data_IF_272964785372
#
_entry.id   IF_272964785372
#
_cell.length_a   1.000
_cell.length_b   1.000
_cell.length_c   1.000
_cell.angle_alpha   90.00
_cell.angle_beta   90.00
_cell.angle_gamma   90.00
#
_symmetry.space_group_name_H-M   'P 1'
#
loop_
_entity.id
_entity.type
_entity.pdbx_description
1 polymer ?
#
# COMPACT_ATOMS: atom_id res chain seq x y z
N UNK A 1 -83.95 -10.92 -8.52
CA UNK A 1 -83.40 -9.35 -8.72
C UNK A 1 -81.66 -9.42 -8.67
N UNK A 2 -81.11 -8.41 -9.67
CA UNK A 2 -81.13 -7.48 -10.37
C UNK A 2 -80.92 -7.67 -11.74
N UNK A 3 -81.66 -6.93 -12.52
CA UNK A 3 -80.50 -6.20 -14.07
C UNK A 3 -80.51 -4.94 -13.97
N UNK A 4 -79.73 -4.87 -15.19
CA UNK A 4 -79.16 -3.10 -14.76
C UNK A 4 -77.71 -3.18 -14.77
N UNK A 5 -76.30 -2.57 -15.57
CA UNK A 5 -77.02 -1.61 -16.63
C UNK A 5 -75.31 -1.58 -17.48
N UNK A 6 -76.12 -1.90 -18.91
CA UNK A 6 -75.31 -1.19 -19.61
C UNK A 6 -74.58 0.13 -19.80
N UNK A 7 -73.91 0.67 -19.97
CA UNK A 7 -73.25 1.75 -20.58
C UNK A 7 -71.76 2.61 -20.39
N UNK A 8 -70.94 1.86 -21.44
CA UNK A 8 -70.39 2.70 -22.77
C UNK A 8 -68.96 3.88 -21.36
N UNK A 9 -67.64 4.06 -22.40
CA UNK A 9 -67.14 4.67 -23.52
C UNK A 9 -65.65 4.54 -22.63
N UNK A 10 -65.07 4.47 -23.99
CA UNK A 10 -63.39 5.03 -23.96
C UNK A 10 -62.33 4.46 -23.49
N UNK A 11 -61.36 4.04 -24.62
CA UNK A 11 -59.76 4.42 -25.30
C UNK A 11 -58.74 4.49 -24.30
N UNK A 12 -57.92 4.03 -24.95
CA UNK A 12 -56.50 4.45 -25.00
C UNK A 12 -56.00 4.44 -23.50
N UNK A 13 -54.38 3.78 -23.20
CA UNK A 13 -53.42 3.40 -24.13
C UNK A 13 -52.41 2.47 -23.54
N UNK A 14 -52.26 1.78 -24.64
CA UNK A 14 -50.66 1.00 -25.04
C UNK A 14 -49.63 1.53 -23.86
N UNK A 15 -49.09 0.89 -23.07
CA UNK A 15 -47.56 1.17 -22.05
C UNK A 15 -46.42 0.17 -22.91
N UNK A 16 -45.74 0.09 -23.99
CA UNK A 16 -44.83 -0.05 -24.50
C UNK A 16 -43.54 0.02 -23.03
N UNK A 17 -43.19 -1.06 -22.78
CA UNK A 17 -41.88 -0.76 -22.01
C UNK A 17 -40.55 -0.98 -22.53
N UNK A 18 -40.47 0.28 -22.91
CA UNK A 18 -38.88 0.18 -23.49
C UNK A 18 -38.21 -0.22 -22.37
N UNK A 19 -36.82 -0.41 -22.56
CA UNK A 19 -35.32 -0.58 -22.28
C UNK A 19 -34.58 0.21 -21.96
N UNK A 20 -34.84 1.35 -20.64
CA UNK A 20 -34.39 2.46 -20.54
C UNK A 20 -33.01 2.01 -19.37
N UNK A 21 -31.87 1.95 -20.41
CA UNK A 21 -30.95 1.86 -20.51
C UNK A 21 -29.92 3.11 -20.58
N UNK A 22 -29.91 4.49 -20.04
CA UNK A 22 -29.34 5.28 -19.96
C UNK A 22 -28.71 5.33 -18.35
N UNK A 23 -27.67 4.61 -18.09
CA UNK A 23 -26.50 4.80 -17.27
C UNK A 23 -26.58 6.50 -17.30
N UNK A 24 -27.10 7.51 -16.33
CA UNK A 24 -27.13 8.44 -16.06
C UNK A 24 -25.89 8.85 -16.01
N UNK A 25 -24.87 9.59 -16.08
CA UNK A 25 -23.97 10.29 -16.55
C UNK A 25 -23.66 10.53 -14.96
N UNK A 26 -22.73 10.34 -14.08
CA UNK A 26 -22.56 10.57 -12.59
C UNK A 26 -21.12 11.01 -12.69
N UNK A 27 -21.09 12.23 -12.58
CA UNK A 27 -19.65 12.93 -12.31
C UNK A 27 -19.38 12.65 -10.82
N UNK A 28 -19.94 11.72 -9.55
CA UNK A 28 -19.46 11.81 -8.43
C UNK A 28 -19.30 10.06 -8.84
N UNK A 29 -19.95 9.48 -9.40
CA UNK A 29 -19.07 7.79 -9.59
C UNK A 29 -18.07 8.10 -10.95
N UNK A 30 -17.31 9.23 -11.15
CA UNK A 30 -16.09 9.57 -12.31
C UNK A 30 -15.25 10.10 -11.45
N UNK A 31 -15.51 10.75 -10.68
CA UNK A 31 -14.64 11.30 -9.52
C UNK A 31 -14.23 10.01 -8.52
N UNK A 32 -14.58 9.52 -7.96
CA UNK A 32 -14.55 7.97 -7.39
C UNK A 32 -13.73 7.38 -7.76
N UNK A 33 -14.39 7.30 -8.99
CA UNK A 33 -12.99 6.56 -10.12
C UNK A 33 -11.68 6.74 -10.12
N UNK A 34 -11.85 8.21 -10.89
CA UNK A 34 -10.61 9.36 -10.86
C UNK A 34 -9.92 9.05 -9.30
N UNK A 35 -10.41 9.29 -8.29
CA UNK A 35 -9.96 9.02 -6.83
C UNK A 35 -9.10 8.02 -6.79
N UNK A 36 -9.91 6.92 -6.71
CA UNK A 36 -9.61 5.29 -6.88
C UNK A 36 -8.29 5.30 -7.68
N UNK A 37 -8.38 5.53 -9.34
CA UNK A 37 -7.16 5.57 -9.98
C UNK A 37 -5.85 6.34 -9.22
N UNK A 38 -6.19 7.62 -8.74
CA UNK A 38 -5.07 8.40 -8.07
C UNK A 38 -4.17 7.58 -7.23
N UNK A 39 -5.19 7.18 -6.23
CA UNK A 39 -4.97 6.20 -5.07
C UNK A 39 -4.43 5.08 -5.53
N UNK A 40 -4.79 4.13 -6.51
CA UNK A 40 -3.75 3.50 -7.00
C UNK A 40 -2.69 3.74 -8.11
N UNK A 41 -2.44 4.85 -8.55
CA UNK A 41 -1.39 5.52 -9.19
C UNK A 41 -0.27 6.41 -8.14
N UNK A 42 -0.84 6.80 -7.05
CA UNK A 42 -0.14 6.91 -5.97
C UNK A 42 1.21 5.91 -5.91
N UNK A 43 1.34 4.99 -6.59
CA UNK A 43 2.27 3.65 -6.38
C UNK A 43 3.05 3.71 -6.03
N UNK A 44 3.15 2.85 -4.64
CA UNK A 44 4.12 2.58 -3.68
C UNK A 44 5.39 1.88 -4.66
N UNK A 45 4.87 0.87 -5.72
CA UNK A 45 5.88 0.77 -6.86
C UNK A 45 7.37 1.11 -7.16
N UNK A 46 6.88 2.62 -7.74
CA UNK A 46 8.39 3.28 -8.02
C UNK A 46 9.16 3.27 -6.69
N UNK A 47 8.66 3.63 -5.55
CA UNK A 47 9.23 3.84 -4.30
C UNK A 47 9.75 2.62 -3.49
N UNK A 48 8.92 1.42 -3.78
CA UNK A 48 9.72 0.15 -3.15
C UNK A 48 10.53 -0.33 -4.18
N UNK A 49 10.53 -0.15 -5.75
CA UNK A 49 11.53 -0.32 -6.52
C UNK A 49 13.12 -0.11 -6.30
N UNK A 50 13.20 1.31 -5.93
CA UNK A 50 14.74 2.04 -5.21
C UNK A 50 14.94 1.90 -3.98
N UNK A 51 14.02 1.07 -3.15
CA UNK A 51 14.24 1.19 -1.56
C UNK A 51 14.50 -0.48 -1.42
N UNK A 52 14.23 -1.55 -2.58
CA UNK A 52 14.02 -2.99 -2.28
C UNK A 52 14.92 -2.84 -3.39
N UNK A 53 15.96 -2.52 -3.83
CA UNK A 53 17.58 -2.69 -4.44
C UNK A 53 18.17 -4.74 -4.47
N UNK A 54 18.43 -5.45 -5.22
CA UNK A 54 18.84 -6.64 -4.99
C UNK A 54 19.98 -6.85 -3.87
N UNK A 55 20.64 -5.51 -3.56
CA UNK A 55 21.37 -5.36 -2.36
C UNK A 55 20.79 -5.42 -1.40
N UNK A 56 19.60 -4.53 -1.15
CA UNK A 56 18.95 -4.76 -0.01
C UNK A 56 18.11 -5.89 0.63
N UNK A 57 17.42 -6.37 -0.81
CA UNK A 57 16.84 -7.65 -0.74
C UNK A 57 18.14 -8.90 -0.14
N UNK A 58 19.24 -9.00 -0.53
CA UNK A 58 19.98 -9.76 0.30
C UNK A 58 20.36 -9.48 1.78
N UNK A 59 20.03 -8.68 1.89
CA UNK A 59 20.67 -7.95 3.13
C UNK A 59 19.36 -8.18 4.61
N UNK A 60 18.21 -8.48 3.74
CA UNK A 60 17.21 -8.77 4.57
C UNK A 60 16.84 -9.91 4.26
N UNK A 61 17.43 -10.84 3.36
CA UNK A 61 17.04 -12.36 3.29
C UNK A 61 18.51 -12.59 4.45
N UNK A 62 19.46 -12.33 4.34
CA UNK A 62 20.32 -12.44 5.52
C UNK A 62 19.67 -12.37 7.10
N UNK A 63 19.30 -11.14 7.21
CA UNK A 63 18.92 -10.71 8.37
C UNK A 63 17.46 -11.91 8.88
N UNK A 64 17.16 -12.25 7.64
CA UNK A 64 15.56 -13.35 8.24
C UNK A 64 16.66 -14.41 8.26
N UNK A 65 17.08 -15.12 7.72
CA UNK A 65 18.09 -16.68 7.98
C UNK A 65 19.06 -16.40 9.15
N UNK A 66 19.53 -15.20 9.49
CA UNK A 66 19.75 -14.87 10.97
C UNK A 66 18.76 -14.88 11.96
N UNK A 67 17.51 -14.56 12.33
CA UNK A 67 16.47 -14.53 12.69
C UNK A 67 15.68 -15.81 13.08
N UNK A 68 15.53 -16.68 11.96
CA UNK A 68 15.44 -18.44 11.96
C UNK A 68 16.18 -18.94 13.15
N UNK A 69 17.57 -18.47 12.74
CA UNK A 69 18.05 -19.44 14.28
C UNK A 69 17.56 -19.54 15.86
N UNK A 70 16.78 -17.97 15.98
CA UNK A 70 16.15 -17.89 17.33
C UNK A 70 14.74 -17.50 17.70
N UNK A 71 13.75 -17.30 16.55
CA UNK A 71 12.85 -17.42 16.32
C UNK A 71 11.76 -18.37 15.30
N UNK A 72 10.62 -18.74 15.62
CA UNK A 72 9.47 -19.12 14.35
C UNK A 72 9.73 -18.32 13.39
N UNK A 73 9.41 -19.33 12.10
CA UNK A 73 9.27 -18.56 10.70
C UNK A 73 8.12 -17.83 10.85
N UNK A 74 6.88 -18.06 11.99
CA UNK A 74 6.48 -16.90 11.86
C UNK A 74 6.46 -15.16 12.35
N UNK A 75 7.10 -15.48 12.94
CA UNK A 75 7.88 -13.80 13.57
C UNK A 75 9.18 -13.54 13.32
N UNK A 76 9.85 -14.41 12.42
CA UNK A 76 10.87 -13.77 11.47
C UNK A 76 10.57 -13.43 10.31
N UNK A 77 9.59 -13.74 9.75
CA UNK A 77 8.63 -13.00 8.41
C UNK A 77 8.10 -11.84 9.34
N UNK A 78 7.58 -11.78 9.85
CA UNK A 78 6.73 -10.68 10.49
C UNK A 78 7.85 -9.76 10.75
N UNK A 79 8.80 -9.66 11.54
CA UNK A 79 9.55 -8.78 11.74
C UNK A 79 10.27 -8.22 9.86
N UNK A 80 10.76 -9.01 9.43
CA UNK A 80 11.10 -8.46 8.16
C UNK A 80 10.33 -7.77 7.31
N UNK A 81 8.72 -8.38 7.18
CA UNK A 81 7.58 -7.21 6.72
C UNK A 81 7.34 -5.90 7.12
N UNK A 82 7.80 -6.17 8.59
CA UNK A 82 7.41 -4.72 9.21
C UNK A 82 8.50 -3.43 8.94
N UNK A 83 9.48 -4.47 8.96
CA UNK A 83 11.09 -3.11 8.86
C UNK A 83 10.40 -2.63 6.87
N UNK A 84 10.12 -3.79 5.94
CA UNK A 84 9.67 -3.18 4.72
C UNK A 84 8.57 -2.50 4.62
N UNK A 85 7.65 -2.46 5.11
CA UNK A 85 6.67 -1.63 5.33
C UNK A 85 7.01 -0.46 6.30
N UNK A 86 7.87 -0.20 7.01
CA UNK A 86 8.04 1.11 8.17
C UNK A 86 9.00 2.13 7.09
N UNK A 87 9.72 1.22 6.43
CA UNK A 87 11.24 1.82 5.27
C UNK A 87 9.79 2.59 4.19
N UNK A 88 9.13 1.59 3.59
CA UNK A 88 8.37 2.54 2.46
C UNK A 88 7.68 3.33 2.93
N UNK A 89 6.87 3.38 4.31
CA UNK A 89 5.71 4.42 5.07
C UNK A 89 6.63 5.83 4.86
N UNK A 90 8.06 5.47 5.33
CA UNK A 90 8.83 6.37 5.65
C UNK A 90 9.43 7.54 4.03
N UNK A 91 9.28 6.34 3.37
CA UNK A 91 9.79 6.96 2.74
C UNK A 91 8.79 7.87 1.30
N UNK A 92 7.32 7.13 1.92
CA UNK A 92 6.16 7.93 1.10
C UNK A 92 5.82 9.03 1.65
N UNK A 93 6.27 9.54 3.21
CA UNK A 93 5.54 10.64 4.11
C UNK A 93 7.00 11.52 3.29
N UNK A 94 8.47 11.39 3.27
CA UNK A 94 9.31 12.06 2.99
C UNK A 94 9.23 12.75 1.32
N UNK A 95 8.41 11.94 0.37
CA UNK A 95 8.52 12.28 -0.52
C UNK A 95 7.44 13.34 -1.01
N UNK A 96 6.36 12.98 0.20
CA UNK A 96 5.28 14.27 0.03
C UNK A 96 5.16 15.17 1.17
N UNK A 97 6.59 15.41 1.30
CA UNK A 97 6.49 16.94 2.31
C UNK A 97 5.93 16.57 3.28
N UNK A 98 5.49 15.88 4.00
CA UNK A 98 5.02 14.99 4.87
C UNK A 98 5.18 15.03 6.63
N UNK A 99 6.50 15.26 6.56
CA UNK A 99 7.57 14.84 7.54
C UNK A 99 8.03 16.35 8.32
N UNK A 100 7.68 16.61 9.66
CA UNK A 100 8.05 17.62 10.38
C UNK A 100 9.27 17.59 10.77
N UNK A 101 10.32 19.03 10.96
CA UNK A 101 11.53 19.28 11.27
C UNK A 101 11.57 17.85 12.44
N UNK A 102 10.99 18.01 13.28
CA UNK A 102 11.36 17.31 14.58
C UNK A 102 11.29 15.72 13.83
N UNK A 103 10.04 15.17 13.08
CA UNK A 103 10.44 14.03 12.39
C UNK A 103 11.56 13.17 11.73
N UNK A 104 11.97 14.57 11.25
CA UNK A 104 13.67 14.81 10.24
C UNK A 104 14.72 14.38 11.04
N UNK A 105 14.81 15.24 12.35
CA UNK A 105 15.91 14.97 13.41
C UNK A 105 15.63 13.34 13.96
N UNK A 106 14.57 13.09 14.35
CA UNK A 106 14.37 11.76 15.23
C UNK A 106 14.88 11.02 13.51
N UNK A 107 14.75 11.40 12.47
CA UNK A 107 15.43 9.76 11.12
C UNK A 107 16.35 10.23 11.36
N UNK A 108 16.69 11.07 10.89
CA UNK A 108 18.75 11.53 11.44
C UNK A 108 19.11 10.63 12.71
N UNK A 109 18.78 10.67 13.50
CA UNK A 109 18.79 9.76 14.75
C UNK A 109 18.93 7.87 14.51
N UNK A 110 17.67 8.02 14.00
CA UNK A 110 17.87 6.37 13.40
C UNK A 110 18.99 5.94 12.39
N UNK A 111 18.75 6.53 11.40
CA UNK A 111 19.89 6.35 10.39
C UNK A 111 21.25 6.26 10.92
N UNK A 112 21.71 7.35 11.69
CA UNK A 112 22.99 7.32 12.32
C UNK A 112 23.42 5.95 13.46
N UNK A 113 22.28 5.44 14.07
CA UNK A 113 21.96 4.36 14.73
C UNK A 113 22.34 2.70 13.83
N UNK A 114 21.68 2.54 12.90
CA UNK A 114 21.72 1.97 11.80
C UNK A 114 23.00 2.16 10.88
N UNK A 115 23.49 3.23 10.78
CA UNK A 115 24.79 3.01 9.99
C UNK A 115 25.75 2.30 11.04
N UNK A 116 26.04 3.01 12.37
CA UNK A 116 26.77 2.53 13.52
C UNK A 116 26.55 0.90 13.98
N UNK A 117 25.35 0.61 13.72
CA UNK A 117 25.52 -1.08 14.08
C UNK A 117 25.68 -2.40 12.17
N UNK A 118 25.59 -1.18 11.46
CA UNK A 118 25.82 -1.62 9.86
C UNK A 118 27.83 -1.87 10.00
N UNK A 119 28.62 -1.01 10.55
CA UNK A 119 29.74 -0.50 10.78
C UNK A 119 30.25 -1.53 11.96
N UNK A 120 29.97 -1.70 13.25
CA UNK A 120 29.96 -3.08 13.76
C UNK A 120 30.09 -4.31 13.38
N UNK A 121 28.31 -4.73 13.16
CA UNK A 121 28.47 -5.90 12.31
C UNK A 121 29.94 -6.52 10.93
N UNK A 122 30.24 -5.30 10.17
CA UNK A 122 31.22 -5.18 9.73
C UNK A 122 32.73 -5.64 9.87
N UNK A 123 32.72 -4.76 11.04
CA UNK A 123 33.85 -5.26 11.60
C UNK A 123 34.15 -6.23 12.81
N UNK A 124 32.91 -6.93 13.40
CA UNK A 124 32.72 -8.10 13.69
C UNK A 124 33.38 -9.29 13.10
N UNK A 125 32.67 -9.12 11.48
CA UNK A 125 32.94 -9.55 10.23
C UNK A 125 34.35 -9.85 9.73
N UNK A 126 35.08 -8.78 10.04
CA UNK A 126 36.76 -8.97 9.41
C UNK A 126 37.49 -8.92 10.69
N UNK A 127 36.85 -9.34 11.56
CA UNK A 127 38.00 -9.08 13.15
C UNK A 127 37.77 -10.99 12.73
N UNK A 128 36.91 -11.47 13.10
CA UNK A 128 36.36 -12.94 12.54
C UNK A 128 37.66 -13.49 11.56
N UNK A 129 37.29 -13.00 10.34
CA UNK A 129 38.08 -13.68 9.27
C UNK A 129 39.55 -12.46 8.94
N UNK A 130 40.24 -12.38 10.10
CA UNK A 130 41.65 -12.00 10.31
C UNK A 130 42.03 -10.71 9.35
N UNK A 131 41.17 -10.58 8.80
CA UNK A 131 41.34 -9.37 7.63
C UNK A 131 41.44 -7.73 8.26
N UNK A 132 42.36 -7.65 9.12
CA UNK A 132 42.71 -6.09 9.67
C UNK A 132 43.56 -5.40 9.13
N UNK A 133 42.88 -4.01 8.56
CA UNK A 133 43.52 -2.96 7.99
C UNK A 133 44.77 -2.41 9.23
#
# INVERSE_FOLDING_TARGET
MQRYATKVLNNKTNLVVEPNEQESFSAANLSIRAQKKIASKLSTRKITKLLLSDAVDKVLDILYDALRTHYSKKDAEKVVKNIIKLAVKIALLARNDMLTEADQRQLDGVQRQLHSLALTVISFVQVRNGVIN
#
